data_IF_641739269828
#
_entry.id   IF_641739269828
#
_cell.length_a   1.000
_cell.length_b   1.000
_cell.length_c   1.000
_cell.angle_alpha   90.00
_cell.angle_beta   90.00
_cell.angle_gamma   90.00
#
_symmetry.space_group_name_H-M   'P 1'
#
loop_
_entity.id
_entity.type
_entity.pdbx_description
1 polymer ?
#
# COMPACT_ATOMS: atom_id res chain seq x y z
N UNK A 1 58.70 34.39 41.23
CA UNK A 1 58.01 33.78 39.82
C UNK A 1 56.68 33.38 40.59
N UNK A 2 55.90 34.27 40.79
CA UNK A 2 54.19 33.93 41.26
C UNK A 2 53.42 34.31 40.20
N UNK A 3 52.47 33.13 39.47
CA UNK A 3 51.63 34.11 38.54
C UNK A 3 51.88 33.05 37.35
N UNK A 4 51.56 31.96 37.38
CA UNK A 4 51.16 30.94 36.09
C UNK A 4 50.39 29.36 36.32
N UNK A 5 49.86 29.49 37.52
CA UNK A 5 49.27 28.04 38.33
C UNK A 5 48.05 28.29 38.35
N UNK A 6 46.74 29.49 38.33
CA UNK A 6 45.53 29.67 38.59
C UNK A 6 44.96 29.46 37.42
N UNK A 7 44.62 28.67 36.90
CA UNK A 7 43.88 28.78 35.59
C UNK A 7 43.27 27.21 35.17
N UNK A 8 43.10 26.67 35.32
CA UNK A 8 42.35 24.97 35.15
C UNK A 8 41.96 24.46 36.72
N UNK A 9 40.74 25.32 36.57
CA UNK A 9 39.49 24.45 37.86
C UNK A 9 38.41 25.75 38.01
N UNK A 10 37.86 25.72 36.86
CA UNK A 10 36.65 26.01 36.55
C UNK A 10 35.66 25.39 35.60
N UNK A 11 35.77 24.54 34.78
CA UNK A 11 34.53 24.00 34.10
C UNK A 11 34.54 22.42 34.50
N UNK A 12 34.38 22.15 35.69
CA UNK A 12 33.15 21.38 35.87
C UNK A 12 31.57 21.54 35.50
N UNK A 13 31.61 20.80 34.23
CA UNK A 13 30.17 21.22 33.76
C UNK A 13 29.24 20.92 34.74
N UNK A 14 28.07 21.63 35.27
CA UNK A 14 26.84 21.08 35.80
C UNK A 14 26.63 20.41 35.20
N UNK A 15 26.46 19.04 35.02
CA UNK A 15 26.20 17.30 33.94
C UNK A 15 24.19 17.99 34.92
N UNK A 16 23.37 18.84 34.30
CA UNK A 16 22.19 19.34 35.14
C UNK A 16 21.72 17.45 34.32
N UNK A 17 21.45 16.36 35.63
CA UNK A 17 20.71 15.53 35.24
C UNK A 17 19.13 15.74 34.46
N UNK A 18 18.99 15.85 33.73
CA UNK A 18 17.80 15.74 32.61
C UNK A 18 17.22 14.39 33.95
N UNK A 19 16.42 14.16 34.39
CA UNK A 19 15.87 13.46 35.23
C UNK A 19 14.59 13.54 34.25
N UNK A 20 14.46 13.10 33.36
CA UNK A 20 12.88 12.87 33.15
C UNK A 20 11.84 11.82 34.15
N UNK A 21 10.82 12.61 34.35
CA UNK A 21 9.94 12.42 35.48
C UNK A 21 8.90 11.56 34.71
N UNK A 22 8.11 10.77 35.27
CA UNK A 22 7.41 10.14 35.08
C UNK A 22 6.09 10.86 36.29
N UNK A 23 5.13 11.36 35.08
CA UNK A 23 4.07 12.06 36.08
C UNK A 23 2.81 11.32 35.73
N UNK A 24 2.08 10.97 36.43
CA UNK A 24 0.64 10.33 36.47
C UNK A 24 -0.25 11.34 36.17
N UNK A 25 -1.12 11.22 35.34
CA UNK A 25 -2.39 12.24 34.81
C UNK A 25 -3.81 11.63 34.99
N UNK A 26 -4.40 12.38 36.14
CA UNK A 26 -5.89 11.90 36.44
C UNK A 26 -6.95 12.32 35.27
N UNK A 27 -7.59 10.98 34.83
CA UNK A 27 -8.92 11.27 34.02
C UNK A 27 -10.06 12.59 34.46
N UNK A 28 -9.79 13.76 34.57
CA UNK A 28 -10.04 15.11 35.47
C UNK A 28 -10.25 16.14 34.15
N UNK A 29 -11.31 16.55 34.15
CA UNK A 29 -11.20 17.95 33.28
C UNK A 29 -10.42 18.70 33.31
N UNK A 30 -9.57 19.06 32.26
CA UNK A 30 -8.46 20.05 31.71
C UNK A 30 -7.41 19.06 33.05
N UNK A 31 -7.15 18.29 33.58
CA UNK A 31 -5.78 17.52 33.52
C UNK A 31 -4.95 17.28 32.90
N UNK A 32 -5.11 16.88 31.63
CA UNK A 32 -4.33 16.37 30.41
C UNK A 32 -3.69 17.81 30.26
N UNK A 33 -4.77 18.61 29.88
CA UNK A 33 -3.76 20.13 28.88
C UNK A 33 -2.83 20.44 29.82
N UNK A 34 -3.17 20.59 31.33
CA UNK A 34 -2.09 21.11 32.57
C UNK A 34 -1.12 19.99 32.69
N UNK A 35 -0.61 18.71 32.53
CA UNK A 35 0.45 18.11 32.78
C UNK A 35 1.14 18.09 31.48
N UNK A 36 0.38 18.37 30.01
CA UNK A 36 1.15 18.70 29.19
C UNK A 36 1.70 19.94 28.94
N UNK A 37 1.67 21.35 29.53
CA UNK A 37 1.82 22.52 29.83
C UNK A 37 2.76 23.01 30.79
N UNK A 38 2.75 21.59 31.59
CA UNK A 38 3.83 21.81 32.64
C UNK A 38 5.03 20.71 32.41
N UNK A 39 4.99 19.42 31.15
CA UNK A 39 5.97 18.49 31.43
C UNK A 39 7.19 19.58 30.55
N UNK A 40 8.60 18.88 31.30
CA UNK A 40 9.72 18.73 30.54
C UNK A 40 10.00 18.07 29.40
N UNK A 41 10.75 18.19 28.62
CA UNK A 41 11.55 17.37 27.38
C UNK A 41 11.98 16.33 28.36
N UNK A 42 11.61 15.20 27.92
CA UNK A 42 12.14 13.65 28.25
C UNK A 42 11.10 13.09 29.18
N UNK A 43 10.01 13.94 29.43
CA UNK A 43 8.67 13.75 30.56
C UNK A 43 7.52 12.66 29.58
N UNK A 44 7.31 11.24 30.88
CA UNK A 44 6.56 10.72 30.45
C UNK A 44 5.19 10.76 31.59
N UNK A 45 4.04 10.95 30.45
CA UNK A 45 3.00 11.12 31.41
C UNK A 45 2.20 9.97 30.77
N UNK A 46 1.93 9.31 32.38
CA UNK A 46 1.12 8.34 31.82
C UNK A 46 -0.31 8.34 32.61
N UNK A 47 -1.37 8.33 31.65
CA UNK A 47 -2.57 8.57 31.71
C UNK A 47 -3.48 7.80 32.57
N UNK A 48 -4.06 8.21 33.39
CA UNK A 48 -4.68 7.14 34.32
C UNK A 48 -6.06 6.26 33.29
N UNK A 49 -6.81 5.71 33.54
CA UNK A 49 -7.52 5.07 33.13
C UNK A 49 -9.18 5.76 32.68
N UNK A 50 -9.71 6.02 31.70
CA UNK A 50 -10.72 6.84 31.47
C UNK A 50 -10.33 7.19 30.88
N UNK A 51 -11.69 9.16 30.39
CA UNK A 51 -11.81 9.35 29.10
C UNK A 51 -11.00 10.78 29.64
N UNK A 52 -10.05 11.73 28.51
CA UNK A 52 -9.21 12.70 28.75
C UNK A 52 -10.26 13.29 27.87
N UNK A 53 -10.16 14.91 27.86
CA UNK A 53 -10.35 15.59 27.12
C UNK A 53 -9.60 16.20 26.22
N UNK A 54 -9.92 15.96 24.83
CA UNK A 54 -9.10 16.70 24.02
C UNK A 54 -10.23 17.95 23.51
N UNK A 55 -9.27 18.58 22.22
CA UNK A 55 -8.41 18.32 21.50
C UNK A 55 -6.67 18.78 22.39
N UNK A 56 -5.85 18.12 21.88
CA UNK A 56 -4.71 18.60 22.95
C UNK A 56 -3.22 18.93 21.53
N UNK A 57 -2.00 19.91 21.87
CA UNK A 57 -0.76 20.47 21.16
C UNK A 57 0.25 19.88 22.03
N UNK A 58 1.13 18.81 21.51
CA UNK A 58 2.36 18.21 21.53
C UNK A 58 3.41 19.06 21.20
N UNK A 59 4.51 19.82 21.85
CA UNK A 59 5.32 20.96 21.81
C UNK A 59 6.45 20.30 21.86
N UNK A 60 6.84 20.05 23.19
CA UNK A 60 7.88 19.11 23.97
C UNK A 60 8.15 17.57 23.51
N UNK A 61 9.16 17.62 23.73
CA UNK A 61 9.55 15.99 23.19
C UNK A 61 9.27 15.08 24.60
N UNK A 62 7.83 14.61 24.41
CA UNK A 62 7.46 13.98 25.31
C UNK A 62 6.59 12.63 24.89
N UNK A 63 7.12 12.13 26.17
CA UNK A 63 6.04 10.34 25.63
C UNK A 63 4.31 10.61 26.62
N UNK A 64 3.50 10.52 25.71
CA UNK A 64 1.87 10.30 25.97
C UNK A 64 1.39 8.99 26.29
N UNK A 65 1.36 8.18 27.14
CA UNK A 65 1.11 6.93 27.39
C UNK A 65 -0.16 6.53 28.18
N UNK A 66 -1.09 5.83 27.33
CA UNK A 66 -2.36 5.78 27.93
C UNK A 66 -2.60 4.38 28.76
N UNK A 67 -1.12 3.49 29.00
CA UNK A 67 -1.13 2.27 28.93
C UNK A 67 -2.15 1.23 28.47
N UNK A 68 -2.95 1.43 27.40
CA UNK A 68 -3.68 0.56 26.78
C UNK A 68 -5.80 1.17 27.77
N UNK A 69 -5.85 1.56 28.38
CA UNK A 69 -7.01 2.06 29.25
C UNK A 69 -7.45 3.45 29.31
N UNK A 70 -6.65 4.55 28.55
CA UNK A 70 -7.02 5.79 28.43
C UNK A 70 -7.75 6.37 27.14
N UNK A 71 -8.99 7.29 27.31
CA UNK A 71 -9.33 7.26 26.06
C UNK A 71 -9.39 8.79 25.77
N UNK A 72 -8.35 9.85 24.89
CA UNK A 72 -8.81 10.87 24.25
C UNK A 72 -9.83 11.43 23.68
N UNK A 73 -10.85 12.39 23.82
CA UNK A 73 -11.59 12.40 23.51
C UNK A 73 -12.00 14.12 22.77
N UNK A 74 -11.90 13.97 21.37
CA UNK A 74 -11.71 15.72 20.86
C UNK A 74 -13.40 16.13 20.82
N UNK A 75 -14.23 15.61 21.24
CA UNK A 75 -15.62 15.79 21.19
C UNK A 75 -16.27 16.72 20.04
N UNK A 76 -16.11 16.17 18.53
CA UNK A 76 -16.48 16.17 17.15
C UNK A 76 -15.47 17.55 16.92
N UNK A 77 -14.58 18.27 17.40
CA UNK A 77 -13.46 19.58 17.46
C UNK A 77 -12.16 19.00 16.68
N UNK A 78 -11.69 19.73 15.70
CA UNK A 78 -10.25 19.65 15.35
C UNK A 78 -9.91 18.01 15.44
N UNK A 79 -8.66 18.26 15.51
CA UNK A 79 -7.86 17.06 15.81
C UNK A 79 -7.44 16.34 16.81
N UNK A 80 -7.51 15.00 17.66
CA UNK A 80 -7.39 14.56 18.76
C UNK A 80 -6.38 15.15 19.64
N UNK A 81 -5.11 14.30 18.84
CA UNK A 81 -3.81 14.93 19.40
C UNK A 81 -3.11 16.07 18.21
N UNK A 82 -2.53 17.32 17.92
CA UNK A 82 -1.82 17.79 17.15
C UNK A 82 -0.21 17.98 17.59
N UNK A 83 0.72 17.20 16.98
CA UNK A 83 2.45 17.33 17.27
C UNK A 83 2.88 18.32 16.38
N UNK A 84 3.38 19.19 17.21
CA UNK A 84 4.38 20.20 15.98
C UNK A 84 5.76 20.30 16.72
N UNK A 85 6.12 19.50 18.11
CA UNK A 85 7.43 19.54 18.61
C UNK A 85 8.16 17.90 17.68
N UNK A 86 9.42 17.87 18.30
CA UNK A 86 10.41 16.86 17.63
C UNK A 86 10.34 15.72 18.61
N UNK A 87 10.83 14.13 18.61
CA UNK A 87 10.56 13.22 19.45
C UNK A 87 9.95 12.89 20.60
N UNK A 88 8.52 12.99 20.38
CA UNK A 88 7.34 12.95 20.52
C UNK A 88 6.80 11.52 20.43
N UNK A 89 6.75 10.95 21.74
CA UNK A 89 6.37 9.21 21.48
C UNK A 89 4.55 9.41 22.25
N UNK A 90 3.40 8.92 21.27
CA UNK A 90 2.29 8.68 21.56
C UNK A 90 1.73 7.33 21.74
N UNK A 91 1.26 6.44 22.94
CA UNK A 91 0.86 5.13 22.82
C UNK A 91 0.20 4.75 23.76
N UNK A 92 -0.35 3.37 23.26
CA UNK A 92 -1.50 2.95 23.88
C UNK A 92 -2.22 3.43 24.46
N UNK A 93 -3.05 4.50 23.62
CA UNK A 93 -4.27 5.34 23.99
C UNK A 93 -5.66 4.70 23.19
N UNK A 94 -6.62 4.92 23.29
CA UNK A 94 -7.69 5.16 22.29
C UNK A 94 -7.89 6.37 22.44
N UNK A 95 -7.75 7.40 20.81
CA UNK A 95 -8.04 8.21 20.29
C UNK A 95 -9.66 8.92 19.58
N UNK A 96 -10.25 9.49 20.02
CA UNK A 96 -11.24 9.03 18.79
C UNK A 96 -12.21 10.99 19.29
N UNK A 97 -13.43 10.81 18.08
CA UNK A 97 -13.73 12.26 18.00
C UNK A 97 -13.36 13.51 17.82
N UNK A 98 -12.18 13.09 16.55
CA UNK A 98 -11.92 14.46 15.62
C UNK A 98 -12.84 15.08 15.18
N UNK A 99 -12.88 16.03 14.46
CA UNK A 99 -13.95 16.94 13.67
C UNK A 99 -14.14 16.61 12.19
N UNK A 100 -14.54 17.22 11.66
CA UNK A 100 -14.75 16.46 10.08
C UNK A 100 -14.29 17.72 8.89
N UNK A 101 -13.60 18.28 9.26
CA UNK A 101 -13.16 19.51 7.98
C UNK A 101 -11.54 18.62 7.62
N UNK A 102 -11.82 18.70 5.76
CA UNK A 102 -11.23 18.51 4.76
C UNK A 102 -9.96 19.42 5.03
N UNK A 103 -9.77 20.37 5.04
CA UNK A 103 -8.96 21.37 4.70
C UNK A 103 -7.96 21.40 5.98
N UNK A 104 -8.90 21.81 7.04
CA UNK A 104 -7.58 21.06 8.63
C UNK A 104 -7.42 20.08 8.88
N UNK A 105 -7.91 18.65 8.02
CA UNK A 105 -7.10 17.55 8.06
C UNK A 105 -7.61 17.22 9.41
N UNK A 106 -8.78 16.86 10.17
CA UNK A 106 -8.84 16.67 11.64
C UNK A 106 -8.68 15.37 11.32
N UNK A 107 -7.78 15.08 12.77
CA UNK A 107 -7.12 13.54 12.78
C UNK A 107 -7.23 13.37 14.17
N UNK A 108 -6.93 11.58 14.52
CA UNK A 108 -7.04 10.90 15.38
C UNK A 108 -5.32 11.54 15.61
N UNK A 109 -4.12 11.67 15.42
CA UNK A 109 -3.12 12.62 15.02
C UNK A 109 -2.98 12.98 14.17
N UNK A 110 -2.54 14.11 14.20
CA UNK A 110 -1.93 15.18 13.18
C UNK A 110 -0.42 15.69 13.81
N UNK A 111 0.27 14.75 12.79
CA UNK A 111 1.99 15.23 12.75
C UNK A 111 2.15 16.31 11.97
N UNK A 112 2.83 17.45 12.11
CA UNK A 112 2.90 19.14 11.40
C UNK A 112 4.61 19.12 10.66
N UNK A 113 4.60 20.08 10.02
CA UNK A 113 5.65 20.05 8.98
C UNK A 113 6.57 20.18 10.27
N UNK A 114 6.27 20.73 11.35
CA UNK A 114 7.74 21.51 12.18
C UNK A 114 7.94 20.35 12.93
N UNK A 115 7.89 19.19 12.93
CA UNK A 115 7.89 17.94 14.05
C UNK A 115 8.77 17.17 13.60
N UNK A 116 9.85 16.57 13.62
CA UNK A 116 10.28 15.30 13.35
C UNK A 116 10.46 14.27 14.33
N UNK A 117 11.08 12.95 14.06
CA UNK A 117 11.63 11.52 14.86
C UNK A 117 10.11 11.54 16.01
N UNK A 118 9.02 11.48 14.96
CA UNK A 118 7.66 11.37 16.43
C UNK A 118 7.22 9.54 15.56
N UNK A 119 6.89 9.08 17.25
CA UNK A 119 6.63 7.73 17.41
C UNK A 119 4.90 7.79 17.49
N UNK A 120 4.24 7.17 16.65
CA UNK A 120 2.92 6.89 16.92
C UNK A 120 2.70 5.54 16.85
N UNK A 121 2.11 5.06 18.14
CA UNK A 121 2.61 3.48 18.32
C UNK A 121 1.28 2.80 19.38
N UNK A 122 1.07 1.40 19.04
CA UNK A 122 -0.07 1.04 19.65
C UNK A 122 -1.28 1.62 20.50
N UNK A 123 -1.78 2.37 19.49
CA UNK A 123 -2.81 3.10 19.69
C UNK A 123 -4.33 2.34 18.77
N UNK A 124 -5.35 2.79 19.66
CA UNK A 124 -7.15 2.06 19.03
C UNK A 124 -7.22 3.59 18.79
N UNK A 125 -7.11 4.08 17.00
CA UNK A 125 -7.48 5.19 16.19
C UNK A 125 -8.98 5.11 16.17
N UNK A 126 -9.80 5.44 16.01
CA UNK A 126 -11.40 5.31 15.92
C UNK A 126 -11.88 6.69 15.59
N UNK A 127 -12.98 5.95 14.45
CA UNK A 127 -13.63 6.88 14.14
C UNK A 127 -13.24 8.46 13.86
N UNK A 128 -12.34 8.40 13.71
CA UNK A 128 -11.71 9.75 13.24
C UNK A 128 -11.77 9.70 11.69
N UNK A 129 -11.96 11.09 11.25
CA UNK A 129 -12.05 11.88 9.26
C UNK A 129 -10.74 11.04 8.83
N UNK A 130 -9.26 11.37 9.28
CA UNK A 130 -8.65 10.70 9.17
C UNK A 130 -7.77 10.20 10.45
N UNK A 131 -7.44 9.19 10.42
CA UNK A 131 -6.55 7.89 11.31
C UNK A 131 -5.42 8.97 11.75
N UNK A 132 -4.24 9.06 11.02
CA UNK A 132 -2.66 10.00 11.09
C UNK A 132 -2.48 10.80 10.13
N UNK A 133 -2.72 12.14 10.34
CA UNK A 133 -1.84 12.75 9.05
C UNK A 133 -0.54 12.94 9.52
N UNK A 134 0.60 12.58 8.42
CA UNK A 134 1.85 12.90 8.95
C UNK A 134 2.11 14.08 7.38
N UNK A 135 2.20 14.93 7.55
CA UNK A 135 2.41 16.33 7.09
C UNK A 135 3.25 17.23 6.98
N UNK A 136 4.72 16.57 6.30
CA UNK A 136 5.77 17.50 6.19
C UNK A 136 6.64 16.71 7.27
N UNK A 137 6.57 16.10 8.51
CA UNK A 137 7.80 15.85 9.06
C UNK A 137 8.93 15.26 8.87
N UNK A 138 10.19 15.17 9.40
CA UNK A 138 11.15 14.05 8.70
C UNK A 138 11.17 12.72 9.67
N UNK A 139 11.53 11.60 9.03
CA UNK A 139 11.46 10.59 9.83
C UNK A 139 10.54 10.05 10.83
N UNK A 140 9.45 10.58 10.76
CA UNK A 140 7.61 10.08 11.53
C UNK A 140 7.70 8.20 11.24
N UNK A 141 7.22 7.90 12.85
CA UNK A 141 6.91 6.49 12.90
C UNK A 141 5.81 6.17 12.76
N UNK A 142 4.84 5.54 12.10
CA UNK A 142 3.11 5.02 13.14
C UNK A 142 3.35 3.55 12.93
N UNK A 143 3.13 3.05 13.46
CA UNK A 143 3.25 1.47 14.33
C UNK A 143 2.60 0.36 14.53
N UNK A 144 2.04 -0.71 14.81
CA UNK A 144 1.38 -1.20 15.88
C UNK A 144 0.42 -0.73 15.99
N UNK A 145 -0.56 0.46 15.34
CA UNK A 145 -1.70 0.94 15.76
C UNK A 145 -2.84 -0.03 15.06
N UNK A 146 -4.33 0.18 15.68
CA UNK A 146 -5.54 0.07 14.91
C UNK A 146 -5.92 0.88 14.75
N UNK A 147 -6.74 1.07 13.32
CA UNK A 147 -7.06 2.59 12.77
C UNK A 147 -8.41 2.10 12.06
N UNK A 148 -9.13 2.58 12.77
CA UNK A 148 -11.11 1.89 12.52
C UNK A 148 -11.50 3.54 12.03
N UNK A 149 -11.76 3.90 10.63
CA UNK A 149 -12.04 4.98 10.02
C UNK A 149 -13.51 4.92 10.27
N UNK A 150 -14.41 6.23 9.70
CA UNK A 150 -15.99 6.47 9.59
C UNK A 150 -16.15 5.58 8.42
N UNK A 151 -17.82 5.81 8.79
CA UNK A 151 -18.56 4.87 7.63
C UNK A 151 -20.34 6.03 7.47
N UNK A 152 -19.96 6.76 8.23
CA UNK A 152 -21.00 7.89 8.22
C UNK A 152 -21.25 8.61 7.02
N UNK A 153 -20.16 8.40 5.98
CA UNK A 153 -20.07 9.38 4.91
C UNK A 153 -20.24 8.08 3.44
N UNK A 154 -20.33 9.05 2.47
CA UNK A 154 -19.95 8.03 1.09
C UNK A 154 -18.26 8.05 1.26
N UNK A 155 -18.25 6.89 0.24
CA UNK A 155 -16.53 6.11 0.82
C UNK A 155 -15.98 7.76 0.08
N UNK A 156 -16.02 8.45 -0.50
CA UNK A 156 -14.82 9.48 -1.13
C UNK A 156 -14.99 10.75 -0.28
N UNK A 157 -16.18 10.75 0.54
CA UNK A 157 -16.11 12.02 1.17
C UNK A 157 -16.00 11.28 2.87
N UNK A 158 -15.00 10.19 3.17
CA UNK A 158 -14.64 9.91 3.81
C UNK A 158 -12.70 10.15 3.92
N UNK A 159 -12.33 9.99 5.16
CA UNK A 159 -10.86 10.40 5.33
C UNK A 159 -9.93 9.18 5.53
N UNK A 160 -8.81 8.90 4.65
CA UNK A 160 -7.66 7.88 4.57
C UNK A 160 -7.18 7.27 6.32
N UNK A 161 -6.92 6.22 6.38
CA UNK A 161 -6.45 5.66 7.53
C UNK A 161 -5.26 6.28 7.84
N UNK A 162 -4.17 6.39 7.24
CA UNK A 162 -3.12 7.58 7.23
C UNK A 162 -2.64 8.24 5.96
N UNK A 163 -2.97 9.31 6.26
CA UNK A 163 -2.10 9.99 5.07
C UNK A 163 -0.97 10.98 5.48
N UNK A 164 -0.16 10.81 4.21
CA UNK A 164 1.16 11.17 3.74
C UNK A 164 1.90 12.22 3.15
N UNK A 165 1.71 13.43 3.95
CA UNK A 165 2.10 14.70 2.40
C UNK A 165 3.72 15.32 2.91
N UNK A 166 4.61 15.09 1.71
CA UNK A 166 5.72 15.73 1.94
C UNK A 166 6.93 15.68 3.08
N UNK A 167 6.82 14.30 3.59
CA UNK A 167 7.26 14.10 4.74
C UNK A 167 8.38 12.77 4.11
N UNK A 168 9.20 13.00 3.97
CA UNK A 168 10.76 11.90 4.03
C UNK A 168 11.09 11.03 4.94
N UNK A 169 11.46 10.14 4.64
CA UNK A 169 11.76 8.97 6.14
C UNK A 169 10.83 8.77 6.41
N UNK A 170 9.09 8.43 6.43
CA UNK A 170 8.30 7.87 6.98
C UNK A 170 8.52 6.73 7.43
N UNK A 171 8.06 5.73 7.76
CA UNK A 171 7.98 4.47 8.54
C UNK A 171 6.44 4.03 9.21
N UNK A 172 5.51 3.24 8.30
CA UNK A 172 4.52 3.13 8.50
C UNK A 172 4.05 1.23 8.48
N UNK A 173 4.38 1.42 9.69
CA UNK A 173 4.42 -0.28 9.88
C UNK A 173 3.70 -1.28 11.02
N UNK A 174 3.33 -2.77 10.73
CA UNK A 174 2.35 -3.45 11.24
C UNK A 174 1.34 -2.86 12.12
N UNK A 175 0.73 -1.76 11.32
CA UNK A 175 -0.73 -1.05 11.58
C UNK A 175 -1.88 -2.16 10.82
N UNK A 176 -2.73 -2.26 11.48
CA UNK A 176 -4.51 -2.55 11.14
C UNK A 176 -5.12 -1.74 10.53
N UNK A 177 -5.34 -1.61 9.46
CA UNK A 177 -6.74 -0.36 9.07
C UNK A 177 -7.63 -0.93 8.15
N UNK A 178 -8.64 -0.32 8.71
CA UNK A 178 -9.84 -0.99 8.18
C UNK A 178 -11.21 0.37 8.08
N UNK A 179 -11.78 0.33 7.17
CA UNK A 179 -12.92 1.05 6.89
C UNK A 179 -12.33 2.41 7.00
N UNK A 180 -13.13 3.36 6.42
CA UNK A 180 -12.61 4.96 5.91
C UNK A 180 -12.75 4.86 4.27
N UNK A 181 -11.49 5.69 3.83
CA UNK A 181 -11.70 5.84 2.18
C UNK A 181 -10.62 5.09 1.97
N UNK A 182 -8.92 5.11 1.76
CA UNK A 182 -7.98 4.70 1.62
C UNK A 182 -7.25 4.52 3.07
N UNK A 183 -6.12 3.32 2.66
CA UNK A 183 -5.50 2.71 4.28
C UNK A 183 -4.77 3.79 4.30
N UNK A 184 -3.12 3.65 3.26
CA UNK A 184 -2.29 4.60 3.44
C UNK A 184 -2.51 5.51 1.89
N UNK A 185 -2.74 6.56 2.07
CA UNK A 185 -2.71 7.96 0.61
C UNK A 185 -1.21 8.46 1.24
N UNK A 186 -0.43 8.01 0.15
CA UNK A 186 0.89 9.11 -0.05
C UNK A 186 0.89 10.31 -0.98
N UNK A 187 0.98 11.32 -0.75
CA UNK A 187 1.09 12.32 -2.04
C UNK A 187 2.59 13.13 -1.89
N UNK A 188 3.13 13.53 -3.05
CA UNK A 188 4.53 14.10 -2.88
C UNK A 188 5.45 13.81 -2.17
N UNK A 189 5.62 12.93 -1.70
CA UNK A 189 6.88 12.18 -0.33
C UNK A 189 7.59 11.41 -0.82
N UNK A 190 9.05 11.23 0.01
CA UNK A 190 9.79 10.22 -0.95
C UNK A 190 10.45 9.74 -0.15
N UNK A 191 11.69 8.51 -0.05
CA UNK A 191 12.03 7.74 1.02
C UNK A 191 11.21 7.04 2.02
N UNK A 192 10.37 6.72 1.74
CA UNK A 192 9.51 6.35 2.58
C UNK A 192 9.45 4.69 2.78
N UNK A 193 9.04 3.81 3.82
CA UNK A 193 8.57 2.89 4.18
C UNK A 193 7.27 2.13 4.87
N UNK A 194 6.78 1.62 3.89
CA UNK A 194 5.15 1.01 4.02
C UNK A 194 5.32 -0.53 4.13
N UNK A 195 4.88 -0.90 5.17
CA UNK A 195 6.01 -2.26 5.33
C UNK A 195 4.79 -3.57 6.38
N UNK A 196 3.92 -4.35 5.92
CA UNK A 196 3.61 -5.64 7.14
C UNK A 196 2.93 -4.24 7.86
N UNK A 197 1.40 -3.79 7.13
CA UNK A 197 0.05 -3.26 7.23
C UNK A 197 -0.65 -4.74 6.60
N UNK A 198 -1.43 -4.47 7.69
CA UNK A 198 -3.29 -5.42 7.50
C UNK A 198 -3.80 -4.19 7.16
N UNK A 199 -4.74 -4.47 5.91
CA UNK A 199 -5.50 -3.19 5.03
C UNK A 199 -6.67 -3.62 4.60
N UNK A 200 -7.82 -3.34 5.39
CA UNK A 200 -9.03 -4.23 4.80
C UNK A 200 -10.35 -3.31 4.52
N UNK A 201 -11.39 -4.16 3.44
CA UNK A 201 -12.87 -3.07 3.57
C UNK A 201 -12.93 -1.42 3.10
N UNK A 202 -11.53 -1.17 2.41
CA UNK A 202 -11.49 -0.04 1.83
C UNK A 202 -11.46 0.27 0.45
N UNK A 203 -11.46 1.83 -0.12
CA UNK A 203 -11.02 2.10 -1.73
C UNK A 203 -10.03 1.41 -2.17
N UNK A 204 -8.88 2.26 -1.37
CA UNK A 204 -7.28 1.67 -2.02
C UNK A 204 -6.36 1.23 -0.75
N UNK A 205 -5.98 0.09 -0.54
CA UNK A 205 -4.89 -0.34 0.72
C UNK A 205 -4.23 0.39 0.68
N UNK A 206 -3.05 0.75 -0.31
CA UNK A 206 -2.03 1.95 -0.36
C UNK A 206 -2.21 2.46 -1.71
N UNK A 207 -1.94 3.61 -1.66
CA UNK A 207 -2.32 5.06 -2.64
C UNK A 207 -1.32 5.59 -2.78
N UNK A 208 -0.06 5.62 -3.89
CA UNK A 208 0.48 6.36 -4.06
C UNK A 208 0.21 7.27 -4.99
N UNK A 209 0.62 8.75 -4.59
CA UNK A 209 0.55 10.13 -5.66
C UNK A 209 1.92 10.63 -5.57
N UNK A 210 2.88 10.50 -6.35
CA UNK A 210 4.19 11.16 -6.42
C UNK A 210 5.29 10.42 -5.52
N UNK A 211 5.42 9.52 -5.01
CA UNK A 211 6.30 8.43 -4.13
C UNK A 211 7.45 7.78 -4.70
N UNK A 212 8.60 8.57 -4.57
CA UNK A 212 9.81 8.27 -5.32
C UNK A 212 10.47 7.67 -4.47
N UNK A 213 11.39 6.67 -4.59
CA UNK A 213 12.35 5.73 -3.91
C UNK A 213 11.92 5.25 -2.29
N UNK A 214 10.58 4.69 -2.86
CA UNK A 214 10.14 4.16 -1.59
C UNK A 214 9.88 2.80 -1.41
N UNK A 215 9.61 2.23 -0.27
CA UNK A 215 9.44 0.56 -0.64
C UNK A 215 7.91 0.16 -0.02
N UNK A 216 7.29 -0.21 -0.58
CA UNK A 216 6.02 -1.49 -0.47
C UNK A 216 6.40 -2.96 -0.33
N UNK A 217 6.28 -2.84 1.27
CA UNK A 217 6.91 -4.80 1.53
C UNK A 217 5.95 -5.28 2.27
N UNK A 218 5.42 -6.52 2.13
CA UNK A 218 4.93 -7.40 3.65
C UNK A 218 3.76 -7.09 3.68
N UNK A 219 3.03 -6.01 3.33
CA UNK A 219 1.70 -5.59 3.29
C UNK A 219 0.58 -6.72 2.84
N UNK A 220 -0.51 -6.36 3.34
CA UNK A 220 -1.55 -7.63 3.42
C UNK A 220 -3.00 -7.05 3.09
N UNK A 221 -3.55 -6.86 1.41
CA UNK A 221 -4.56 -6.38 1.51
C UNK A 221 -5.75 -7.24 1.35
N UNK A 222 -6.74 -7.15 1.56
CA UNK A 222 -8.34 -8.29 1.45
C UNK A 222 -9.62 -7.55 1.34
N UNK A 223 -10.01 -7.45 0.07
CA UNK A 223 -11.20 -7.69 0.35
C UNK A 223 -11.88 -5.81 -0.16
N UNK A 224 -10.54 -5.18 -0.54
CA UNK A 224 -10.67 -3.70 -0.99
C UNK A 224 -11.24 -3.73 -2.19
N UNK A 225 -11.48 -2.30 -2.86
CA UNK A 225 -11.88 -1.91 -4.44
C UNK A 225 -10.60 -2.05 -5.02
N UNK A 226 -9.42 -1.42 -4.44
CA UNK A 226 -7.89 -2.28 -5.04
C UNK A 226 -6.88 -1.93 -4.21
N UNK A 227 -6.20 -2.95 -4.38
CA UNK A 227 -4.82 -3.04 -3.43
C UNK A 227 -3.72 -2.57 -3.51
N UNK A 228 -2.90 -2.50 -4.30
CA UNK A 228 -1.91 -1.16 -4.30
C UNK A 228 -2.04 -0.38 -5.64
N UNK A 229 -2.56 0.92 -5.59
CA UNK A 229 -1.72 1.60 -6.34
C UNK A 229 -0.75 2.58 -6.46
N UNK A 230 -0.52 2.38 -7.17
CA UNK A 230 1.24 2.79 -7.48
C UNK A 230 1.06 3.90 -8.64
N UNK A 231 0.99 5.27 -8.39
CA UNK A 231 0.75 6.36 -9.53
C UNK A 231 1.60 7.11 -9.39
N UNK A 232 2.72 7.82 -10.93
CA UNK A 232 3.33 8.76 -11.17
C UNK A 232 4.64 8.77 -10.14
N UNK A 233 4.92 7.75 -9.59
CA UNK A 233 6.00 7.21 -8.63
C UNK A 233 7.60 6.90 -9.45
N UNK A 234 8.73 7.01 -8.79
CA UNK A 234 9.79 6.66 -9.65
C UNK A 234 10.67 5.74 -8.66
N UNK A 235 11.87 5.05 -8.93
CA UNK A 235 12.49 3.98 -8.40
C UNK A 235 12.09 3.49 -7.17
N UNK A 236 10.99 2.74 -7.02
CA UNK A 236 9.94 1.87 -6.12
C UNK A 236 10.27 0.51 -6.05
N UNK A 237 10.27 0.03 -4.80
CA UNK A 237 10.63 -1.45 -5.20
C UNK A 237 8.88 -1.64 -4.02
N UNK A 238 8.72 -3.18 -4.81
CA UNK A 238 7.38 -3.18 -3.96
C UNK A 238 7.45 -5.06 -3.93
N UNK A 239 7.40 -5.46 -2.56
CA UNK A 239 7.57 -6.57 -2.80
C UNK A 239 6.73 -7.90 -1.48
N UNK A 240 6.77 -9.14 -2.12
CA UNK A 240 5.88 -9.83 -0.82
C UNK A 240 4.73 -9.11 -0.19
N UNK A 241 4.22 -8.35 -1.06
CA UNK A 241 2.74 -8.24 -1.00
C UNK A 241 1.85 -9.34 -1.64
N UNK A 242 0.32 -9.60 -0.64
CA UNK A 242 -0.31 -9.83 -0.73
C UNK A 242 -1.89 -9.01 -0.91
N UNK A 243 -2.49 -9.32 -2.24
CA UNK A 243 -3.66 -8.49 -2.79
C UNK A 243 -4.67 -9.82 -2.95
N UNK A 244 -5.33 -10.13 -1.62
CA UNK A 244 -6.78 -10.89 -1.20
C UNK A 244 -7.93 -10.54 -1.31
N UNK A 245 -8.94 -11.39 -2.59
CA UNK A 245 -10.38 -10.95 -2.87
C UNK A 245 -10.40 -9.54 -3.18
N UNK A 246 -9.70 -8.43 -3.75
CA UNK A 246 -9.43 -7.27 -3.74
C UNK A 246 -10.19 -7.18 -5.40
N UNK A 247 -11.17 -6.22 -5.17
CA UNK A 247 -11.96 -6.31 -6.39
C UNK A 247 -11.85 -5.50 -7.99
N UNK A 248 -10.95 -4.47 -7.81
CA UNK A 248 -10.69 -4.50 -9.34
C UNK A 248 -9.63 -4.59 -9.94
N UNK A 249 -8.54 -4.12 -9.07
CA UNK A 249 -6.98 -4.14 -9.21
C UNK A 249 -6.04 -4.69 -8.24
N UNK A 250 -5.37 -5.92 -7.87
CA UNK A 250 -4.38 -6.10 -7.13
C UNK A 250 -3.25 -5.34 -7.27
N UNK A 251 -2.87 -5.13 -7.86
CA UNK A 251 -1.58 -4.25 -8.27
C UNK A 251 -1.59 -3.53 -9.38
N UNK A 252 -1.51 -2.25 -9.56
CA UNK A 252 -1.83 -0.49 -10.61
C UNK A 252 -0.30 0.08 -10.49
N UNK A 253 0.23 -0.58 -11.88
CA UNK A 253 1.27 0.53 -11.82
C UNK A 253 0.97 1.81 -13.01
N UNK A 254 0.64 2.92 -12.58
CA UNK A 254 0.23 3.95 -13.83
C UNK A 254 1.16 4.97 -13.36
N UNK A 255 2.03 5.18 -14.48
CA UNK A 255 3.26 6.35 -14.60
C UNK A 255 4.05 6.25 -13.65
N UNK A 256 4.34 4.84 -13.20
CA UNK A 256 5.60 4.37 -12.47
C UNK A 256 6.24 3.71 -13.12
N UNK A 257 7.77 3.76 -12.88
CA UNK A 257 8.65 4.01 -13.78
C UNK A 257 9.85 3.45 -13.03
N UNK A 258 10.86 3.26 -13.57
CA UNK A 258 11.95 2.00 -12.62
C UNK A 258 11.87 1.24 -11.84
N UNK A 259 10.78 0.47 -11.39
CA UNK A 259 10.17 0.08 -10.08
C UNK A 259 10.84 -1.24 -10.29
N UNK A 260 10.88 -1.76 -8.74
CA UNK A 260 11.50 -3.84 -8.44
C UNK A 260 9.88 -3.82 -8.36
N UNK A 261 9.68 -4.92 -8.94
CA UNK A 261 7.95 -5.60 -8.50
C UNK A 261 8.13 -7.20 -8.72
N UNK A 262 8.34 -8.05 -7.13
CA UNK A 262 9.22 -9.09 -7.16
C UNK A 262 8.27 -9.78 -6.04
N UNK A 263 7.65 -10.95 -5.98
CA UNK A 263 7.40 -11.88 -5.11
C UNK A 263 6.09 -11.64 -4.79
N UNK A 264 5.43 -10.80 -5.19
CA UNK A 264 4.02 -10.16 -4.54
C UNK A 264 3.15 -11.45 -5.44
N UNK A 265 1.78 -11.49 -4.43
CA UNK A 265 0.55 -12.49 -4.73
C UNK A 265 -0.87 -11.66 -5.03
N UNK A 266 -1.13 -11.97 -6.17
CA UNK A 266 -2.68 -11.49 -5.94
C UNK A 266 -3.48 -12.32 -6.92
N UNK A 267 -4.74 -12.64 -5.68
CA UNK A 267 -5.72 -13.60 -6.10
C UNK A 267 -6.99 -13.03 -5.88
N UNK A 268 -8.01 -14.47 -6.14
CA UNK A 268 -8.99 -14.44 -5.09
C UNK A 268 -10.72 -13.67 -6.31
N UNK A 269 -9.88 -13.96 -7.45
CA UNK A 269 -11.34 -13.06 -8.47
C UNK A 269 -11.23 -11.59 -8.94
N UNK A 270 -10.00 -11.01 -8.40
CA UNK A 270 -9.54 -9.52 -8.86
C UNK A 270 -9.76 -9.56 -10.41
N UNK A 271 -10.84 -8.59 -10.89
CA UNK A 271 -10.76 -7.93 -12.31
C UNK A 271 -9.71 -8.04 -13.10
N UNK A 272 -8.19 -7.28 -12.57
CA UNK A 272 -7.03 -7.06 -12.95
C UNK A 272 -6.26 -7.39 -11.99
N UNK A 273 -5.37 -8.81 -11.76
CA UNK A 273 -4.46 -8.91 -11.31
C UNK A 273 -3.63 -7.79 -11.38
N UNK A 274 -2.61 -7.75 -12.82
CA UNK A 274 -1.83 -6.36 -12.58
C UNK A 274 -2.56 -5.51 -13.77
N UNK A 275 -2.42 -4.20 -13.44
CA UNK A 275 -2.30 -3.01 -14.59
C UNK A 275 -1.47 -2.38 -14.74
N UNK A 276 -0.78 -1.85 -15.90
CA UNK A 276 0.21 -1.43 -16.25
C UNK A 276 0.09 -0.65 -17.29
N UNK A 277 -0.16 0.82 -16.88
CA UNK A 277 -0.50 2.03 -17.29
C UNK A 277 0.85 3.01 -18.02
N UNK A 278 1.19 3.39 -19.11
CA UNK A 278 2.39 4.50 -19.25
C UNK A 278 3.09 4.17 -18.60
N UNK A 279 3.99 2.77 -18.00
CA UNK A 279 4.68 2.67 -17.35
C UNK A 279 6.12 1.87 -17.72
N UNK A 280 7.35 2.56 -17.47
CA UNK A 280 8.39 2.29 -18.35
C UNK A 280 9.64 2.16 -17.31
N UNK A 281 10.47 1.21 -17.92
CA UNK A 281 11.90 -0.02 -17.15
C UNK A 281 11.29 -0.44 -15.97
N UNK A 282 10.24 -0.80 -15.56
CA UNK A 282 10.62 -2.15 -14.45
C UNK A 282 10.63 -3.37 -14.38
N UNK A 283 11.15 -3.67 -13.71
CA UNK A 283 11.20 -5.01 -13.08
C UNK A 283 10.33 -5.93 -12.52
N UNK A 284 9.40 -6.95 -13.12
CA UNK A 284 8.29 -7.59 -12.63
C UNK A 284 8.64 -8.95 -12.77
N UNK A 285 9.29 -9.60 -11.81
CA UNK A 285 9.54 -10.88 -11.63
C UNK A 285 9.10 -11.61 -10.12
N UNK A 286 9.46 -12.89 -10.26
CA UNK A 286 8.82 -14.05 -9.27
C UNK A 286 7.20 -14.02 -8.44
N UNK A 287 6.30 -12.95 -9.57
CA UNK A 287 4.86 -12.84 -8.97
C UNK A 287 4.18 -13.69 -9.22
N UNK A 288 3.57 -14.14 -8.47
CA UNK A 288 1.88 -15.04 -8.48
C UNK A 288 0.70 -14.50 -8.78
N UNK A 289 0.04 -14.23 -10.04
CA UNK A 289 -1.22 -14.07 -10.54
C UNK A 289 -2.43 -14.46 -10.85
N UNK A 290 -3.24 -15.14 -10.03
CA UNK A 290 -3.76 -16.31 -10.01
C UNK A 290 -5.43 -15.79 -9.79
N UNK A 291 -6.15 -16.48 -10.73
CA UNK A 291 -7.77 -16.59 -10.29
C UNK A 291 -8.36 -15.29 -10.91
N UNK A 292 -7.96 -14.43 -11.81
CA UNK A 292 -8.45 -13.16 -12.41
C UNK A 292 -8.95 -13.30 -13.39
N UNK A 293 -10.16 -12.42 -13.50
CA UNK A 293 -10.52 -11.68 -14.78
C UNK A 293 -9.37 -11.77 -16.12
N UNK A 294 -8.84 -10.98 -16.15
CA UNK A 294 -7.13 -10.92 -16.40
C UNK A 294 -5.57 -10.83 -15.18
N UNK A 295 -5.15 -11.41 -16.30
CA UNK A 295 -3.78 -11.37 -15.50
C UNK A 295 -2.74 -9.88 -15.24
N UNK A 296 -2.57 -10.02 -16.62
CA UNK A 296 -1.59 -8.57 -16.85
C UNK A 296 -2.60 -7.35 -17.91
N UNK A 297 -2.72 -6.49 -17.48
CA UNK A 297 -3.51 -5.46 -18.55
C UNK A 297 -2.43 -4.63 -18.94
N UNK A 298 -1.93 -4.50 -19.88
CA UNK A 298 -0.57 -3.82 -20.58
C UNK A 298 -1.12 -2.90 -21.34
N UNK A 299 -0.97 -1.64 -21.04
CA UNK A 299 -1.34 -0.49 -22.17
C UNK A 299 -0.71 0.84 -22.38
N UNK A 300 -1.20 1.84 -23.07
CA UNK A 300 -0.56 3.02 -22.75
C UNK A 300 0.86 2.92 -23.30
N UNK A 301 1.24 2.46 -24.28
CA UNK A 301 2.74 2.63 -24.65
C UNK A 301 3.69 2.08 -23.91
N UNK A 302 3.68 1.55 -22.73
CA UNK A 302 4.66 1.17 -21.53
C UNK A 302 5.43 0.14 -22.31
N UNK A 303 6.78 0.61 -21.89
CA UNK A 303 8.24 0.14 -22.54
C UNK A 303 9.27 -0.30 -21.83
N UNK A 304 9.49 -1.02 -22.06
CA UNK A 304 11.38 -1.38 -22.05
C UNK A 304 10.95 -2.02 -20.09
N UNK A 305 10.04 -2.70 -20.18
CA UNK A 305 9.49 -3.72 -18.71
C UNK A 305 9.91 -4.67 -19.32
N UNK A 306 10.65 -5.45 -18.11
CA UNK A 306 11.34 -6.98 -18.19
C UNK A 306 10.33 -7.40 -17.04
N UNK A 307 9.28 -8.93 -17.90
CA UNK A 307 8.83 -9.72 -17.06
C UNK A 307 8.61 -11.10 -17.36
N UNK A 308 9.41 -11.55 -16.35
CA UNK A 308 10.45 -12.87 -15.81
C UNK A 308 9.79 -13.66 -14.72
N UNK A 309 10.06 -15.04 -14.77
CA UNK A 309 9.91 -15.57 -13.86
C UNK A 309 8.69 -15.07 -12.98
N UNK A 310 7.53 -15.18 -13.39
CA UNK A 310 6.09 -14.71 -12.90
C UNK A 310 5.42 -15.71 -13.13
N UNK A 311 4.20 -16.25 -12.06
CA UNK A 311 3.32 -17.65 -12.38
C UNK A 311 2.02 -16.86 -12.82
N UNK A 312 1.31 -17.08 -14.12
CA UNK A 312 -0.02 -17.07 -14.26
C UNK A 312 -1.10 -17.85 -14.15
N UNK A 313 -1.74 -18.35 -13.11
CA UNK A 313 -2.12 -19.12 -12.93
C UNK A 313 -4.19 -19.18 -13.13
N UNK A 314 -4.54 -19.69 -13.82
CA UNK A 314 -6.27 -20.08 -13.97
C UNK A 314 -6.93 -18.55 -13.63
N UNK A 315 -6.10 -17.92 -14.67
CA UNK A 315 -6.71 -16.69 -14.76
C UNK A 315 -7.63 -16.63 -16.39
N UNK A 316 -8.86 -15.78 -16.20
CA UNK A 316 -9.68 -16.24 -17.88
C UNK A 316 -9.18 -15.60 -19.22
N UNK A 317 -7.83 -14.54 -18.37
CA UNK A 317 -7.47 -13.67 -19.86
C UNK A 317 -6.14 -13.84 -19.25
N UNK A 318 -4.69 -14.42 -19.85
CA UNK A 318 -3.76 -14.50 -18.68
C UNK A 318 -3.04 -12.99 -19.40
N UNK A 319 -3.41 -12.72 -20.49
CA UNK A 319 -2.33 -11.29 -20.99
C UNK A 319 -3.37 -10.51 -21.78
N UNK A 320 -3.76 -9.28 -21.48
CA UNK A 320 -4.79 -8.13 -22.53
C UNK A 320 -2.93 -7.14 -22.58
N UNK A 321 -2.75 -7.55 -23.86
CA UNK A 321 -1.85 -6.56 -24.31
C UNK A 321 -2.26 -5.34 -25.61
N UNK A 322 -2.14 -4.41 -24.88
CA UNK A 322 -2.64 -3.17 -26.10
C UNK A 322 -1.21 -2.64 -26.87
N UNK A 323 -0.99 -2.80 -27.79
CA UNK A 323 0.28 -2.61 -28.53
C UNK A 323 0.10 -3.30 -29.51
N UNK A 324 1.71 -2.32 -30.40
CA UNK A 324 1.31 -3.00 -31.65
C UNK A 324 3.15 -3.35 -32.06
N UNK A 325 3.74 -3.29 -31.26
CA UNK A 325 5.19 -4.40 -31.14
C UNK A 325 5.13 -5.65 -30.64
N UNK A 326 5.96 -6.01 -30.99
CA UNK A 326 6.22 -7.76 -30.15
C UNK A 326 7.02 -7.37 -29.11
N UNK A 327 7.03 -7.72 -27.57
CA UNK A 327 7.69 -7.84 -26.39
C UNK A 327 8.12 -9.11 -26.34
N UNK A 328 9.14 -9.18 -25.98
CA UNK A 328 9.84 -10.42 -25.12
C UNK A 328 9.60 -10.37 -23.67
N UNK A 329 9.18 -11.20 -22.93
CA UNK A 329 8.66 -11.78 -21.64
C UNK A 329 9.23 -12.85 -21.35
N UNK A 330 10.50 -12.92 -21.36
CA UNK A 330 12.06 -13.70 -21.20
C UNK A 330 12.90 -12.83 -21.00
N UNK A 331 13.98 -13.16 -19.87
CA UNK A 331 15.26 -12.54 -20.02
C UNK A 331 15.91 -13.26 -19.65
N UNK A 332 17.01 -13.37 -19.80
CA UNK A 332 18.57 -14.53 -19.81
C UNK A 332 18.31 -15.84 -20.28
N UNK A 333 17.24 -16.44 -21.02
CA UNK A 333 16.74 -17.88 -20.69
C UNK A 333 16.41 -18.32 -19.61
N UNK A 334 15.33 -17.13 -18.86
CA UNK A 334 14.01 -17.54 -18.28
C UNK A 334 12.83 -16.40 -18.13
N UNK A 335 12.18 -17.10 -18.82
CA UNK A 335 10.27 -16.78 -18.95
C UNK A 335 9.29 -17.00 -17.64
N UNK A 336 8.11 -16.73 -18.17
CA UNK A 336 7.30 -17.38 -17.05
C UNK A 336 6.54 -18.36 -17.15
N UNK A 337 5.68 -18.56 -16.06
CA UNK A 337 5.13 -20.05 -15.87
C UNK A 337 3.26 -19.51 -16.69
N UNK A 338 3.20 -20.42 -17.08
CA UNK A 338 1.65 -20.42 -17.96
C UNK A 338 0.57 -21.37 -17.81
N UNK A 339 -0.41 -21.62 -16.94
CA UNK A 339 -0.84 -22.84 -16.43
C UNK A 339 -1.95 -22.94 -17.49
N UNK A 340 -2.28 -22.46 -18.30
CA UNK A 340 -2.62 -23.20 -20.02
C UNK A 340 -1.69 -23.29 -21.26
N UNK A 341 -0.28 -23.38 -21.01
CA UNK A 341 0.17 -23.72 -21.89
C UNK A 341 0.86 -25.37 -21.51
N UNK A 342 0.24 -26.07 -22.46
CA UNK A 342 0.67 -27.23 -22.32
C UNK A 342 1.69 -27.36 -23.16
N UNK A 343 2.54 -27.36 -22.16
CA UNK A 343 4.32 -27.75 -22.39
C UNK A 343 5.21 -29.19 -22.19
N UNK A 344 6.05 -29.35 -23.00
CA UNK A 344 7.34 -30.86 -22.22
C UNK A 344 8.72 -29.68 -22.29
N UNK A 345 9.54 -30.53 -21.23
CA UNK A 345 10.48 -30.10 -21.10
C UNK A 345 11.27 -31.29 -21.17
N UNK A 346 11.86 -32.09 -22.53
CA UNK A 346 12.43 -33.10 -23.06
C UNK A 346 13.71 -33.16 -22.07
N UNK A 347 14.50 -32.16 -21.95
CA UNK A 347 15.94 -32.01 -21.54
C UNK A 347 15.91 -32.00 -19.89
N UNK A 348 15.36 -32.01 -19.49
CA UNK A 348 14.52 -31.50 -17.68
C UNK A 348 15.37 -30.31 -17.00
N UNK A 349 15.45 -29.07 -18.08
CA UNK A 349 16.19 -27.98 -17.22
C UNK A 349 15.38 -27.60 -16.75
N UNK A 350 13.91 -27.88 -16.73
CA UNK A 350 12.73 -26.70 -16.46
C UNK A 350 12.49 -25.57 -16.58
N UNK A 351 12.83 -25.40 -18.25
CA UNK A 351 12.45 -24.69 -19.17
C UNK A 351 11.45 -25.38 -20.35
N UNK A 352 10.25 -24.81 -20.76
CA UNK A 352 9.59 -25.41 -21.93
C UNK A 352 10.55 -25.56 -23.07
N UNK A 353 10.15 -26.81 -23.94
CA UNK A 353 11.26 -26.87 -24.94
C UNK A 353 10.56 -25.99 -26.25
N UNK A 354 9.08 -25.45 -26.01
CA UNK A 354 8.45 -24.69 -27.22
C UNK A 354 7.97 -23.24 -26.46
N UNK A 355 8.22 -22.35 -27.19
CA UNK A 355 7.89 -20.64 -26.65
C UNK A 355 6.53 -20.36 -26.57
N UNK A 356 6.07 -19.48 -26.11
CA UNK A 356 4.63 -19.48 -25.55
C UNK A 356 3.96 -18.36 -26.08
N UNK A 357 2.97 -17.76 -26.31
CA UNK A 357 1.91 -16.40 -26.91
C UNK A 357 0.92 -16.61 -26.23
N UNK A 358 0.66 -15.81 -25.06
CA UNK A 358 -0.54 -15.65 -24.42
C UNK A 358 -1.47 -14.69 -25.02
N UNK A 359 -1.14 -14.01 -26.07
CA UNK A 359 -2.60 -13.27 -26.56
C UNK A 359 -2.09 -13.46 -28.11
N UNK A 360 -2.85 -13.45 -29.34
CA UNK A 360 -3.41 -13.37 -30.55
C UNK A 360 -4.04 -12.17 -30.66
N UNK A 361 -3.87 -12.33 -32.06
CA UNK A 361 -4.25 -10.88 -32.90
C UNK A 361 -6.27 -11.38 -33.09
N UNK A 362 -6.37 -12.28 -32.75
CA UNK A 362 -8.43 -12.05 -32.72
C UNK A 362 -8.38 -11.56 -31.16
N UNK A 363 -7.60 -11.70 -29.97
CA UNK A 363 -7.32 -11.26 -28.98
C UNK A 363 -8.10 -9.57 -29.16
N UNK A 364 -7.14 -9.20 -30.34
CA UNK A 364 -7.37 -7.31 -30.74
C UNK A 364 -8.44 -7.39 -30.97
N UNK A 365 -9.35 -8.28 -32.14
CA UNK A 365 -10.78 -8.16 -32.61
C UNK A 365 -11.40 -8.60 -31.66
N UNK A 366 -11.25 -9.26 -30.66
CA UNK A 366 -12.12 -9.33 -29.55
C UNK A 366 -12.41 -8.46 -28.57
N UNK A 367 -11.13 -7.43 -28.33
CA UNK A 367 -11.10 -6.53 -27.55
C UNK A 367 -12.02 -5.19 -28.25
N UNK A 368 -11.66 -5.04 -29.15
CA UNK A 368 -12.35 -3.77 -30.32
C UNK A 368 -13.79 -4.00 -30.44
N UNK A 369 -14.35 -5.19 -30.74
CA UNK A 369 -15.35 -5.94 -30.73
C UNK A 369 -15.95 -6.57 -30.32
N UNK A 370 -16.53 -6.71 -29.08
CA UNK A 370 -17.06 -7.75 -28.06
C UNK A 370 -18.42 -8.64 -28.33
N UNK A 371 -18.76 -8.25 -29.21
CA UNK A 371 -20.10 -9.12 -29.98
C UNK A 371 -19.11 -10.07 -30.88
N UNK A 372 -17.81 -10.24 -31.43
CA UNK A 372 -17.19 -11.44 -31.69
C UNK A 372 -16.86 -12.37 -30.75
N UNK A 373 -17.37 -12.25 -29.70
CA UNK A 373 -16.97 -13.58 -28.89
C UNK A 373 -17.90 -14.72 -28.92
N UNK A 374 -19.07 -14.08 -29.59
CA UNK A 374 -20.14 -15.20 -29.91
C UNK A 374 -19.41 -16.50 -30.92
N UNK A 375 -18.27 -16.00 -31.95
CA UNK A 375 -17.94 -16.78 -33.11
C UNK A 375 -16.66 -17.03 -32.43
N UNK A 376 -16.14 -17.13 -31.65
CA UNK A 376 -14.91 -18.26 -31.02
C UNK A 376 -14.95 -19.46 -31.08
N UNK A 377 -15.97 -20.38 -31.12
CA UNK A 377 -16.20 -21.70 -31.80
C UNK A 377 -16.31 -22.09 -32.93
N UNK A 378 -15.86 -20.86 -33.24
CA UNK A 378 -16.45 -21.35 -35.14
C UNK A 378 -14.92 -21.82 -36.01
N UNK A 379 -15.12 -22.70 -36.51
CA UNK A 379 -14.30 -23.05 -37.26
C UNK A 379 -13.08 -22.60 -37.92
N UNK A 380 -13.90 -20.91 -38.75
CA UNK A 380 -12.89 -20.01 -39.54
C UNK A 380 -11.90 -19.45 -38.41
N UNK A 381 -12.61 -18.95 -37.14
CA UNK A 381 -11.82 -18.63 -35.64
C UNK A 381 -10.86 -19.53 -35.55
N UNK A 382 -11.30 -21.07 -35.23
CA UNK A 382 -10.00 -21.86 -34.96
C UNK A 382 -9.04 -21.94 -35.80
N UNK A 383 -9.32 -22.39 -37.17
CA UNK A 383 -8.66 -22.11 -38.27
C UNK A 383 -7.34 -20.66 -38.80
N UNK A 384 -8.10 -19.61 -38.34
CA UNK A 384 -7.30 -18.25 -38.15
C UNK A 384 -6.12 -18.58 -36.74
N UNK A 385 -6.59 -19.03 -35.81
CA UNK A 385 -5.75 -19.13 -34.36
C UNK A 385 -4.66 -20.37 -34.96
N UNK A 386 -5.12 -21.67 -35.21
CA UNK A 386 -4.14 -22.64 -35.51
C UNK A 386 -3.04 -22.09 -37.19
N UNK A 387 -3.41 -21.37 -38.08
CA UNK A 387 -2.34 -20.51 -38.82
C UNK A 387 -1.87 -19.54 -38.04
N UNK A 388 -2.45 -18.77 -37.11
CA UNK A 388 -1.21 -17.83 -36.51
C UNK A 388 -0.46 -18.60 -35.35
N UNK A 389 -0.23 -19.54 -34.94
CA UNK A 389 0.56 -20.28 -33.96
C UNK A 389 1.49 -21.06 -35.01
N UNK A 390 1.12 -21.60 -36.10
CA UNK A 390 2.32 -22.01 -37.12
C UNK A 390 2.97 -21.25 -38.45
N UNK A 391 2.36 -19.62 -38.50
CA UNK A 391 3.01 -19.08 -39.14
C UNK A 391 2.86 -17.54 -39.22
N UNK A 392 4.44 -17.30 -38.20
CA UNK A 392 4.30 -16.31 -36.96
C UNK A 392 4.56 -14.81 -37.83
N UNK A 393 4.66 -14.62 -39.18
CA UNK A 393 5.65 -13.66 -39.69
C UNK A 393 4.84 -12.62 -40.34
N UNK A 394 3.60 -13.01 -39.90
CA UNK A 394 2.80 -12.32 -40.73
C UNK A 394 1.65 -11.09 -40.01
N UNK A 395 1.86 -11.02 -38.59
CA UNK A 395 0.75 -10.26 -37.98
C UNK A 395 1.63 -9.48 -36.54
N UNK A 396 0.88 -8.30 -36.67
CA UNK A 396 1.08 -6.71 -35.48
C UNK A 396 1.08 -7.07 -34.13
N UNK A 397 2.77 -7.39 -33.74
CA UNK A 397 2.48 -6.64 -32.05
C UNK A 397 2.39 -8.54 -31.16
N UNK A 398 2.35 -8.35 -30.27
CA UNK A 398 2.01 -9.53 -28.96
C UNK A 398 3.19 -9.51 -28.46
N UNK A 399 2.81 -10.38 -27.26
CA UNK A 399 3.91 -10.91 -26.52
C UNK A 399 4.60 -12.13 -26.74
N UNK A 400 5.69 -12.60 -26.28
CA UNK A 400 6.45 -13.91 -26.76
C UNK A 400 6.80 -14.34 -25.80
N UNK A 401 6.65 -15.40 -24.95
CA UNK A 401 7.79 -15.73 -23.82
C UNK A 401 8.58 -17.32 -24.67
N UNK A 402 9.77 -16.51 -24.81
CA UNK A 402 11.08 -17.35 -25.72
C UNK A 402 11.51 -18.49 -24.46
N UNK A 403 11.55 -18.90 -23.24
CA UNK A 403 11.59 -19.64 -22.27
C UNK A 403 10.79 -20.08 -21.22
N UNK A 404 9.83 -20.10 -21.77
CA UNK A 404 8.23 -20.29 -20.43
C UNK A 404 8.78 -21.69 -19.44
N UNK A 405 8.78 -21.33 -17.65
CA UNK A 405 8.85 -22.34 -17.10
C UNK A 405 7.82 -22.95 -16.84
N UNK A 406 8.54 -24.06 -16.48
CA UNK A 406 7.60 -25.48 -16.06
C UNK A 406 7.12 -25.60 -14.90
N UNK A 407 7.79 -24.81 -14.14
CA UNK A 407 7.11 -24.66 -12.50
C UNK A 407 6.36 -23.00 -11.75
N UNK A 408 5.42 -23.17 -11.54
CA UNK A 408 4.71 -21.96 -11.08
C UNK A 408 6.18 -21.72 -9.53
N UNK A 409 6.35 -19.76 -9.27
CA UNK A 409 6.38 -19.72 -8.05
C UNK A 409 5.37 -19.63 -7.19
N UNK A 410 5.86 -20.28 -5.83
CA UNK A 410 4.73 -20.73 -4.58
C UNK A 410 5.20 -19.33 -3.76
N UNK A 411 3.48 -18.50 -3.33
CA UNK A 411 3.60 -17.67 -2.91
C UNK A 411 2.38 -18.34 -0.92
N UNK A 412 3.38 -18.45 -0.32
CA UNK A 412 2.16 -18.78 1.10
C UNK A 412 1.95 -17.62 1.86
N UNK A 413 0.37 -17.92 1.62
CA UNK A 413 -0.85 -17.25 2.49
C UNK A 413 -0.95 -17.99 4.13
N UNK A 414 -0.50 -17.25 5.08
CA UNK A 414 -0.86 -17.94 6.51
C UNK A 414 -2.00 -18.32 6.85
N UNK A 415 -2.51 -19.40 7.46
CA UNK A 415 -3.81 -19.99 7.44
C UNK A 415 -4.61 -18.88 8.20
N UNK A 416 -4.36 -17.99 8.89
CA UNK A 416 -5.05 -16.52 9.66
C UNK A 416 -5.79 -15.69 8.56
N UNK A 417 -4.73 -15.25 7.40
CA UNK A 417 -5.07 -14.47 6.30
C UNK A 417 -5.76 -14.99 5.15
N UNK A 418 -5.77 -16.29 4.99
CA UNK A 418 -6.60 -17.42 4.45
C UNK A 418 -7.76 -17.44 4.63
N UNK A 419 -8.27 -17.22 5.65
CA UNK A 419 -9.35 -17.64 6.81
C UNK A 419 -10.46 -16.04 6.53
N UNK A 420 -9.08 -15.11 6.37
CA UNK A 420 -9.68 -13.27 6.09
C UNK A 420 -9.97 -13.35 4.74
N UNK A 421 -9.54 -13.78 3.80
CA UNK A 421 -9.63 -13.82 2.47
C UNK A 421 -10.97 -14.47 1.88
N UNK A 422 -11.02 -15.64 2.66
CA UNK A 422 -12.56 -16.62 2.07
C UNK A 422 -13.76 -16.17 3.18
N UNK A 423 -13.52 -15.26 4.29
CA UNK A 423 -14.50 -14.36 4.38
C UNK A 423 -14.91 -13.42 3.65
N UNK A 424 -13.94 -12.61 2.80
CA UNK A 424 -13.88 -11.35 2.07
C UNK A 424 -14.55 -11.59 0.95
N UNK A 425 -14.26 -13.06 0.15
CA UNK A 425 -14.64 -13.51 -1.15
C UNK A 425 -16.31 -14.07 -0.88
N UNK A 426 -16.88 -14.45 0.41
CA UNK A 426 -18.16 -15.10 0.66
C UNK A 426 -19.13 -13.39 0.99
N UNK A 427 -18.51 -12.14 1.37
CA UNK A 427 -19.36 -11.26 1.13
C UNK A 427 -19.07 -10.88 -0.07
N UNK A 428 -17.79 -10.65 -0.84
CA UNK A 428 -18.41 -10.10 -2.32
C UNK A 428 -19.52 -10.30 -3.56
N UNK A 429 -19.58 -11.72 -3.12
CA UNK A 429 -20.63 -12.22 -3.98
C UNK A 429 -21.96 -11.32 -3.44
N UNK A 430 -22.10 -10.69 -2.64
CA UNK A 430 -23.26 -10.27 -1.89
C UNK A 430 -23.15 -8.48 -1.75
N UNK A 431 -22.49 -8.50 -2.26
CA UNK A 431 -22.34 -6.66 -2.65
C UNK A 431 -22.82 -6.49 -3.62
N UNK A 432 -23.90 -5.47 -3.84
CA UNK A 432 -24.42 -4.55 -5.15
C UNK A 432 -23.68 -3.45 -5.64
N UNK A 433 -23.87 -3.79 -6.60
CA UNK A 433 -22.87 -2.66 -7.76
C UNK A 433 -23.22 -1.43 -7.26
N UNK A 434 -23.03 -0.59 -6.37
CA UNK A 434 -23.70 0.93 -6.13
C UNK A 434 -22.24 1.98 -6.17
N UNK A 435 -21.28 1.00 -6.23
CA UNK A 435 -19.83 1.54 -6.26
C UNK A 435 -19.29 1.31 -7.52
N UNK A 436 -19.99 0.78 -8.71
CA UNK A 436 -19.58 0.59 -9.86
C UNK A 436 -19.27 1.97 -10.59
N UNK A 437 -19.55 3.46 -10.14
CA UNK A 437 -19.20 4.43 -10.64
C UNK A 437 -17.33 5.20 -10.57
N UNK A 438 -16.96 4.43 -10.11
CA UNK A 438 -15.80 4.63 -9.75
C UNK A 438 -14.52 4.06 -10.93
N UNK A 439 -14.05 4.69 -12.04
CA UNK A 439 -12.45 4.79 -13.00
C UNK A 439 -11.81 5.75 -12.08
N UNK A 440 -10.65 4.25 -11.52
CA UNK A 440 -9.33 5.35 -11.33
C UNK A 440 -9.00 6.18 -12.62
N UNK A 441 -8.93 6.26 -13.53
CA UNK A 441 -8.86 6.84 -14.79
C UNK A 441 -9.44 7.97 -15.25
N UNK A 442 -11.06 7.98 -15.12
CA UNK A 442 -11.84 8.68 -15.64
C UNK A 442 -11.97 10.48 -15.29
N UNK A 443 -10.54 10.74 -13.99
CA UNK A 443 -10.51 11.92 -14.16
C UNK A 443 -8.72 12.55 -14.15
N UNK A 444 -8.47 12.39 -15.01
CA UNK A 444 -7.23 12.00 -15.79
C UNK A 444 -7.46 12.38 -17.52
#
# INVERSE_FOLDING_TARGET
MLRALLGLILFLGVATSVTAAERHVPAQTGALATAIAGALPGDVLTLAPGQHNGPVTLDQAITLDGQGAATIDADGTGSVITITGSDITVRGLTLTGSGSDHDAIDSGVQITRTAARVLVEDNDILGNLYGVDVHGPKQATVRGNRIVGRTDHHMNSRGNGVYVWNAPGTVIEDNDIRLGRDGIFVNASNDGIFRRNLMRDLRFAVHYMYANNSEVSGNISIGNTLGFALMFSNRITVHNNLSLADRSHGLMLNYANNADIRGNLVRGGTEKCTFIYNAHRNLIYDNRFEGCEIGIHFTAGSERNAITGNAFLGNRTQVKYVGTKHVEWSHDGRGNYWSDHPAFDLDGDGIADASFRPNDLMDHILWSQPAASLLMGAPAVQLIRWGQKHFPASLPGGVLDSAPLMRPVIVTVPDAIAAMEARAMATARNRKTDDEQFDPLARH
#
